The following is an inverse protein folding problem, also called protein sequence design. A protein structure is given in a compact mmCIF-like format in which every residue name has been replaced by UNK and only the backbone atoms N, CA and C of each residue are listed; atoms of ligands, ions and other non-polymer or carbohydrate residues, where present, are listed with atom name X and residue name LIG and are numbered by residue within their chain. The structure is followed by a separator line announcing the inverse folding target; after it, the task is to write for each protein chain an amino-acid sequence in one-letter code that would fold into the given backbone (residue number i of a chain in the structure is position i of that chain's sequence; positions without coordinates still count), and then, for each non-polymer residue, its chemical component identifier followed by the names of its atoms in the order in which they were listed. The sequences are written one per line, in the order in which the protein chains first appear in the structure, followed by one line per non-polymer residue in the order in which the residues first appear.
data_IF_682871615227
#
_entry.id   IF_682871615227
#
_cell.length_a   1.000
_cell.length_b   1.000
_cell.length_c   1.000
_cell.angle_alpha   90.00
_cell.angle_beta   90.00
_cell.angle_gamma   90.00
#
_symmetry.space_group_name_H-M   'P 1'
#
loop_
_entity.id
_entity.type
_entity.pdbx_description
1 polymer ?
#
# COMPACT_ATOMS: atom_id res chain seq x y z
N UNK A 1 3.97 13.70 -35.40
CA UNK A 1 2.74 13.35 -34.19
C UNK A 1 1.20 14.69 -34.79
N UNK A 2 1.00 14.07 -35.43
CA UNK A 2 -0.35 14.92 -35.97
C UNK A 2 -1.42 15.71 -34.31
N UNK A 3 -2.21 16.37 -34.55
CA UNK A 3 -3.27 17.06 -33.80
C UNK A 3 -4.49 16.44 -33.37
N UNK A 4 -4.31 15.14 -34.14
CA UNK A 4 -5.52 14.33 -33.67
C UNK A 4 -5.10 13.22 -32.44
N UNK A 5 -3.51 13.25 -32.27
CA UNK A 5 -2.90 12.20 -31.43
C UNK A 5 -2.74 12.95 -30.30
N UNK A 6 -2.59 14.36 -30.13
CA UNK A 6 -2.85 14.82 -28.63
C UNK A 6 -4.07 15.24 -28.20
N UNK A 7 -4.96 15.36 -29.38
CA UNK A 7 -6.67 15.31 -28.59
C UNK A 7 -6.98 13.98 -27.83
N UNK A 8 -6.55 12.67 -28.77
CA UNK A 8 -6.84 11.82 -27.95
C UNK A 8 -5.84 11.37 -26.80
N UNK A 9 -4.69 11.92 -26.86
CA UNK A 9 -3.92 11.74 -25.46
C UNK A 9 -4.63 12.94 -24.25
N UNK A 10 -5.36 13.65 -24.54
CA UNK A 10 -5.87 14.80 -23.57
C UNK A 10 -7.07 14.04 -23.07
N UNK A 11 -7.77 13.41 -24.54
CA UNK A 11 -9.26 12.72 -24.00
C UNK A 11 -8.82 11.52 -22.74
N UNK A 12 -8.10 10.30 -22.67
CA UNK A 12 -7.46 9.74 -22.53
C UNK A 12 -6.75 9.85 -20.96
N UNK A 13 -6.00 11.30 -20.54
CA UNK A 13 -5.65 11.45 -19.35
C UNK A 13 -6.77 12.28 -18.96
N UNK A 14 -7.89 12.88 -19.26
CA UNK A 14 -9.16 13.16 -18.68
C UNK A 14 -9.84 12.00 -17.89
N UNK A 15 -10.09 11.11 -18.44
CA UNK A 15 -10.63 9.40 -18.22
C UNK A 15 -9.65 8.58 -17.07
N UNK A 16 -8.44 9.09 -17.12
CA UNK A 16 -7.62 8.23 -16.01
C UNK A 16 -7.81 9.12 -14.87
N UNK A 17 -7.74 10.42 -14.75
CA UNK A 17 -7.78 11.07 -14.26
C UNK A 17 -8.90 10.88 -12.72
N UNK A 18 -10.34 10.41 -13.77
CA UNK A 18 -11.26 10.24 -13.00
C UNK A 18 -11.11 8.96 -12.40
N UNK A 19 -10.62 7.48 -13.09
CA UNK A 19 -10.39 6.05 -12.34
C UNK A 19 -9.47 6.47 -11.54
N UNK A 20 -7.95 7.24 -11.62
CA UNK A 20 -7.87 7.14 -10.64
C UNK A 20 -8.26 8.06 -9.23
N UNK A 21 -9.05 9.09 -9.03
CA UNK A 21 -9.62 9.76 -8.28
C UNK A 21 -10.55 9.20 -7.37
N UNK A 22 -11.36 7.56 -8.27
CA UNK A 22 -12.42 6.87 -7.68
C UNK A 22 -11.43 5.76 -6.80
N UNK A 23 -10.44 5.35 -8.01
CA UNK A 23 -9.80 4.20 -7.15
C UNK A 23 -8.94 4.55 -5.59
N UNK A 24 -8.66 6.01 -5.90
CA UNK A 24 -8.17 6.58 -4.35
C UNK A 24 -9.54 7.04 -3.63
N UNK A 25 -10.39 6.93 -3.39
CA UNK A 25 -11.14 7.11 -2.91
C UNK A 25 -11.95 5.73 -2.07
N UNK A 26 -11.89 5.30 -3.38
CA UNK A 26 -11.91 3.38 -2.74
C UNK A 26 -10.85 2.93 -1.71
N UNK A 27 -9.45 3.26 -2.12
CA UNK A 27 -8.72 3.09 -1.02
C UNK A 27 -8.51 3.79 0.09
N UNK A 28 -8.58 4.86 0.00
CA UNK A 28 -9.08 5.37 1.28
C UNK A 28 -10.29 4.80 2.22
N UNK A 29 -11.64 4.33 1.61
CA UNK A 29 -12.39 3.89 2.54
C UNK A 29 -12.21 2.37 3.10
N UNK A 30 -11.59 2.12 2.27
CA UNK A 30 -11.04 -0.06 2.67
C UNK A 30 -9.86 0.34 3.94
N UNK A 31 -8.88 1.30 3.93
CA UNK A 31 -7.89 1.55 4.86
C UNK A 31 -8.77 1.87 6.25
N UNK A 32 -10.05 3.35 5.99
CA UNK A 32 -10.28 3.32 7.45
C UNK A 32 -11.14 2.14 7.95
N UNK A 33 -12.15 2.01 6.68
CA UNK A 33 -12.83 0.28 7.54
C UNK A 33 -11.97 -0.58 7.96
N UNK A 34 -11.04 -1.22 7.70
CA UNK A 34 -9.78 -1.99 8.27
C UNK A 34 -9.40 -1.46 9.41
N UNK A 35 -9.05 -0.44 9.41
CA UNK A 35 -8.58 0.46 10.82
C UNK A 35 -9.78 0.25 11.99
N UNK A 36 -11.14 0.56 11.83
CA UNK A 36 -12.05 0.78 12.40
C UNK A 36 -12.13 -0.67 13.13
N UNK A 37 -12.36 -1.69 12.03
CA UNK A 37 -12.02 -3.03 12.11
C UNK A 37 -11.92 -3.55 13.45
N UNK A 38 -10.20 -3.23 13.20
CA UNK A 38 -9.33 -3.92 14.20
C UNK A 38 -9.23 -3.22 15.36
N UNK A 39 -9.82 -1.97 15.62
CA UNK A 39 -10.11 -1.73 16.88
C UNK A 39 -11.34 -2.19 17.74
N UNK A 40 -12.18 -2.51 16.74
CA UNK A 40 -13.62 -2.85 17.33
C UNK A 40 -13.01 -3.90 17.58
N UNK A 41 -12.26 -5.33 17.33
CA UNK A 41 -12.19 -6.37 17.38
C UNK A 41 -11.33 -7.07 18.72
N UNK A 42 -10.51 -5.71 18.83
CA UNK A 42 -9.59 -5.72 20.13
C UNK A 42 -10.40 -5.13 21.57
N UNK A 43 -11.22 -4.51 20.98
CA UNK A 43 -12.25 -3.98 22.15
C UNK A 43 -13.63 -5.03 22.81
N UNK A 44 -13.85 -5.57 21.79
CA UNK A 44 -14.43 -7.05 22.00
C UNK A 44 -13.70 -7.90 22.61
N UNK A 45 -12.57 -8.39 21.89
CA UNK A 45 -11.74 -9.22 23.00
C UNK A 45 -11.68 -8.72 24.39
N UNK A 46 -11.22 -7.84 24.31
CA UNK A 46 -10.94 -6.79 25.66
C UNK A 46 -12.28 -7.03 26.53
N UNK A 47 -13.21 -7.03 25.84
CA UNK A 47 -15.00 -7.30 26.75
C UNK A 47 -15.01 -8.56 27.27
N UNK A 48 -14.85 -9.46 26.66
CA UNK A 48 -14.84 -10.88 26.69
C UNK A 48 -13.79 -11.70 27.27
N UNK A 49 -12.95 -10.93 27.83
CA UNK A 49 -11.58 -11.30 28.85
C UNK A 49 -10.50 -11.92 28.04
N UNK A 50 -10.23 -11.65 26.54
CA UNK A 50 -9.47 -12.80 25.85
C UNK A 50 -8.86 -11.81 25.16
N UNK A 51 -8.10 -11.98 23.98
CA UNK A 51 -7.23 -11.27 23.47
C UNK A 51 -7.21 -11.42 21.77
N UNK A 52 -6.69 -10.18 21.09
CA UNK A 52 -6.89 -10.38 19.45
C UNK A 52 -5.58 -10.55 19.05
N UNK A 53 -5.07 -11.11 18.20
CA UNK A 53 -4.01 -11.30 17.52
C UNK A 53 -3.78 -10.58 16.07
N UNK A 54 -3.38 -9.58 16.31
CA UNK A 54 -3.13 -8.93 14.85
C UNK A 54 -2.06 -10.00 13.76
N UNK A 55 -2.67 -9.85 12.87
CA UNK A 55 -2.08 -10.14 11.42
C UNK A 55 -0.38 -10.33 10.97
N UNK A 56 0.10 -10.95 10.61
CA UNK A 56 1.66 -10.78 10.40
C UNK A 56 1.21 -9.72 9.60
N UNK A 57 2.44 -9.05 9.21
CA UNK A 57 3.23 -8.45 8.40
C UNK A 57 3.93 -8.68 6.84
N UNK A 58 2.95 -8.69 5.89
CA UNK A 58 2.91 -9.54 4.65
C UNK A 58 4.20 -8.64 3.84
N UNK A 59 4.75 -7.53 4.19
CA UNK A 59 5.70 -6.39 3.72
C UNK A 59 6.89 -6.24 4.43
N UNK A 60 8.15 -6.14 3.53
CA UNK A 60 9.37 -5.57 4.78
C UNK A 60 9.77 -5.01 3.75
N UNK A 61 10.10 -3.54 4.33
CA UNK A 61 10.61 -2.19 3.76
C UNK A 61 12.23 -2.44 4.55
N UNK A 62 12.80 -2.55 3.31
CA UNK A 62 14.71 -3.07 4.13
C UNK A 62 15.60 -1.90 3.09
N UNK A 63 16.54 -1.17 4.42
CA UNK A 63 17.34 -0.20 3.36
C UNK A 63 18.74 -0.70 3.78
N UNK A 64 19.17 -0.86 2.71
CA UNK A 64 20.75 -1.10 3.01
C UNK A 64 22.03 0.21 3.90
N UNK A 65 21.93 -0.49 5.00
CA UNK A 65 23.14 0.54 6.27
C UNK A 65 24.63 0.47 5.83
N UNK A 66 24.95 -0.37 5.11
CA UNK A 66 26.31 -0.68 4.61
C UNK A 66 26.99 -1.00 3.60
N UNK A 67 27.89 0.08 3.15
CA UNK A 67 28.63 0.20 1.64
C UNK A 67 28.99 -1.23 1.34
N UNK A 68 29.67 -1.18 -0.04
CA UNK A 68 29.79 -2.11 -0.94
C UNK A 68 31.18 -3.16 -0.29
N UNK A 69 31.72 -2.31 0.51
CA UNK A 69 33.34 -2.98 0.88
C UNK A 69 33.39 -3.85 1.90
N UNK A 70 34.42 -4.60 1.60
CA UNK A 70 34.65 -6.26 2.96
C UNK A 70 33.32 -6.60 3.08
N UNK A 71 32.55 -6.67 2.23
CA UNK A 71 31.01 -7.55 2.38
C UNK A 71 31.57 -9.26 2.28
N UNK A 72 30.83 -10.11 2.76
CA UNK A 72 31.56 -11.25 2.47
C UNK A 72 30.38 -11.60 1.33
N UNK A 73 31.17 -12.49 0.34
CA UNK A 73 30.96 -12.98 -0.77
C UNK A 73 28.65 -13.01 -0.39
N UNK A 74 28.21 -14.12 0.04
CA UNK A 74 27.22 -14.73 0.48
C UNK A 74 26.19 -13.78 0.63
N UNK A 75 26.88 -12.42 1.31
CA UNK A 75 26.12 -11.56 1.81
C UNK A 75 25.77 -10.74 0.72
N UNK A 76 26.64 -10.13 -0.22
CA UNK A 76 26.78 -9.49 -1.32
C UNK A 76 25.36 -10.48 -2.38
N UNK A 77 25.36 -11.82 -2.54
CA UNK A 77 24.13 -11.91 -3.94
C UNK A 77 22.90 -11.54 -3.02
N UNK A 78 22.87 -12.27 -1.76
CA UNK A 78 21.76 -12.14 -0.94
C UNK A 78 20.71 -10.52 -1.54
#
# INVERSE_FOLDING_TARGET
MGEEGLEASKKKKAENRKLIFNRAKQYAKEYEGQEKELIQLKREAKLKGGFYVDPEAKLLFIIRIRGINAMHPRTRKI
#
